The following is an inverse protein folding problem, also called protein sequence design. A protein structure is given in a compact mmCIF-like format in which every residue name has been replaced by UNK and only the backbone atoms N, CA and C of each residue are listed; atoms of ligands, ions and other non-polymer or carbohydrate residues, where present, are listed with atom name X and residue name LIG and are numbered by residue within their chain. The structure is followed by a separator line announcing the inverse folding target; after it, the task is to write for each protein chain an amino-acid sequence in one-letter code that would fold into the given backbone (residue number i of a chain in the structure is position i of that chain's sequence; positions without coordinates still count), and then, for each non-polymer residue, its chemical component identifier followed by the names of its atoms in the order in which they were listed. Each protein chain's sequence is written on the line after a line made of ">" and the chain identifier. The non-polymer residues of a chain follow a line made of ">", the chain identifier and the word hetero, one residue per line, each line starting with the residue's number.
data_IF_863401003102
#
_entry.id   IF_863401003102
#
_cell.length_a   1.000
_cell.length_b   1.000
_cell.length_c   1.000
_cell.angle_alpha   90.00
_cell.angle_beta   90.00
_cell.angle_gamma   90.00
#
_symmetry.space_group_name_H-M   'P 1'
#
loop_
_entity.id
_entity.type
_entity.pdbx_description
1 polymer ?
#
# COMPACT_ATOMS: atom_id res chain seq x y z
N UNK A 1 -16.23 17.24 2.24
CA UNK A 1 -15.27 15.76 1.82
C UNK A 1 -14.98 15.44 0.67
N UNK A 2 -16.14 16.07 -0.56
CA UNK A 2 -16.07 15.39 -1.83
C UNK A 2 -14.73 15.87 -2.74
N UNK A 3 -14.84 17.30 -2.28
CA UNK A 3 -14.24 18.42 -3.39
C UNK A 3 -11.98 17.99 -3.23
N UNK A 4 -11.83 18.00 -2.02
CA UNK A 4 -10.85 17.73 -1.30
C UNK A 4 -9.99 16.49 -1.91
N UNK A 5 -11.04 15.44 -2.17
CA UNK A 5 -10.73 14.12 -2.95
C UNK A 5 -9.99 14.43 -4.73
N UNK A 6 -10.91 15.79 -5.07
CA UNK A 6 -10.75 16.36 -6.25
C UNK A 6 -9.61 16.86 -6.54
N UNK A 7 -8.78 17.13 -5.35
CA UNK A 7 -8.07 18.53 -4.98
C UNK A 7 -8.50 19.91 -5.70
N UNK A 8 -10.15 19.76 -4.73
CA UNK A 8 -10.75 21.43 -5.14
C UNK A 8 -11.44 21.92 -6.19
N UNK A 9 -11.01 20.94 -7.32
CA UNK A 9 -12.32 20.35 -8.64
C UNK A 9 -13.54 20.57 -8.50
N UNK A 10 -14.55 20.54 -9.37
CA UNK A 10 -15.82 20.44 -9.31
C UNK A 10 -15.61 19.07 -9.71
N UNK A 11 -16.32 18.21 -9.47
CA UNK A 11 -16.64 16.59 -10.44
C UNK A 11 -16.48 16.99 -11.76
N UNK A 12 -16.95 17.88 -12.00
CA UNK A 12 -17.30 17.95 -13.68
C UNK A 12 -15.86 18.65 -14.49
N UNK A 13 -15.62 19.15 -13.80
CA UNK A 13 -14.03 19.56 -14.35
C UNK A 13 -13.17 18.38 -14.32
N UNK A 14 -13.33 18.01 -13.12
CA UNK A 14 -12.35 16.64 -12.78
C UNK A 14 -12.60 15.34 -14.21
N UNK A 15 -13.79 15.12 -14.43
CA UNK A 15 -13.94 14.51 -15.50
C UNK A 15 -13.65 14.70 -16.87
N UNK A 16 -14.40 16.09 -16.92
CA UNK A 16 -13.65 16.54 -18.13
C UNK A 16 -12.45 16.63 -18.56
N UNK A 17 -11.45 16.85 -17.80
CA UNK A 17 -10.01 17.11 -17.57
C UNK A 17 -9.00 16.19 -17.48
N UNK A 18 -8.98 15.32 -16.57
CA UNK A 18 -8.65 14.73 -15.90
C UNK A 18 -8.67 12.89 -15.96
N UNK A 19 -10.43 12.60 -16.21
CA UNK A 19 -10.28 11.08 -15.22
C UNK A 19 -10.35 10.34 -16.83
N UNK A 20 -9.39 9.46 -16.79
CA UNK A 20 -9.00 8.52 -17.88
C UNK A 20 -8.64 9.60 -19.29
N UNK A 21 -8.01 10.59 -18.66
CA UNK A 21 -7.22 11.62 -20.06
C UNK A 21 -5.68 11.98 -19.23
N UNK A 22 -5.33 11.82 -18.25
CA UNK A 22 -4.08 12.47 -17.78
C UNK A 22 -4.28 12.34 -16.38
N UNK A 23 -2.62 11.45 -15.03
CA UNK A 23 -2.70 11.70 -13.89
C UNK A 23 -2.84 13.74 -13.51
N UNK A 24 -3.63 13.25 -12.31
CA UNK A 24 -3.46 14.14 -11.16
C UNK A 24 -2.89 14.11 -9.79
N UNK A 25 -1.74 14.47 -9.30
CA UNK A 25 -1.86 14.29 -8.13
C UNK A 25 -2.66 15.54 -7.16
N UNK A 26 -3.35 15.23 -6.41
CA UNK A 26 -3.93 15.31 -5.34
C UNK A 26 -3.22 15.17 -4.07
N UNK A 27 -2.44 16.38 -3.48
CA UNK A 27 -1.69 16.57 -1.99
C UNK A 27 -2.93 16.64 -0.55
N UNK A 28 -2.31 16.10 0.36
CA UNK A 28 -3.06 15.46 1.25
C UNK A 28 -5.25 15.17 0.94
N UNK A 29 -5.62 14.54 -0.01
CA UNK A 29 -6.51 14.25 -0.44
C UNK A 29 -7.74 13.62 0.81
N UNK A 30 -7.02 12.90 1.84
CA UNK A 30 -7.59 12.60 3.15
C UNK A 30 -6.69 13.17 3.99
N UNK A 31 -7.38 14.21 4.79
CA UNK A 31 -6.56 14.80 6.07
C UNK A 31 -6.24 13.62 7.55
N UNK A 32 -5.10 13.41 7.42
CA UNK A 32 -4.88 12.68 8.85
C UNK A 32 -5.27 11.47 8.27
N UNK A 33 -4.78 10.98 7.51
CA UNK A 33 -4.58 9.39 7.13
C UNK A 33 -3.59 9.21 7.93
N UNK A 34 -4.31 7.80 8.52
CA UNK A 34 -2.86 6.93 8.95
C UNK A 34 -3.12 5.55 8.91
N UNK A 35 -3.42 5.15 7.50
CA UNK A 35 -3.34 3.90 7.36
C UNK A 35 -5.06 3.31 7.16
N UNK A 36 -5.09 2.12 6.42
CA UNK A 36 -6.46 1.27 6.45
C UNK A 36 -6.24 -0.40 7.30
N UNK A 37 -5.07 -0.60 7.23
CA UNK A 37 -4.79 -1.88 7.34
C UNK A 37 -3.38 -1.56 7.75
N UNK A 38 -3.20 -2.53 9.02
CA UNK A 38 -1.39 -2.63 9.57
C UNK A 38 -0.89 -3.70 8.58
N UNK A 39 0.47 -3.82 8.63
CA UNK A 39 1.03 -4.73 7.64
C UNK A 39 0.96 -6.25 8.25
N UNK A 40 0.81 -6.59 9.57
CA UNK A 40 0.40 -7.76 9.64
C UNK A 40 -1.21 -8.29 9.23
N UNK A 41 -2.19 -7.62 9.38
CA UNK A 41 -3.08 -7.55 8.80
C UNK A 41 -3.38 -8.00 7.32
N UNK A 42 -2.78 -6.63 6.71
CA UNK A 42 -2.07 -7.50 5.26
C UNK A 42 -1.60 -8.57 4.66
N UNK A 43 -0.43 -9.26 5.58
CA UNK A 43 0.03 -10.36 5.49
C UNK A 43 -1.17 -11.60 5.21
N UNK A 44 -1.71 -11.49 6.79
CA UNK A 44 -2.90 -12.48 7.03
C UNK A 44 -3.89 -12.42 5.67
N UNK A 45 -4.48 -11.28 5.40
CA UNK A 45 -5.35 -11.26 4.47
C UNK A 45 -4.44 -11.71 2.80
N UNK A 46 -3.68 -11.32 2.83
CA UNK A 46 -2.62 -11.86 0.91
C UNK A 46 -2.72 -13.16 1.43
N UNK A 47 -2.41 -13.98 2.56
CA UNK A 47 -2.01 -15.51 2.44
C UNK A 47 -3.49 -16.05 2.40
N UNK A 48 -4.68 -15.84 2.36
CA UNK A 48 -5.95 -16.37 1.92
C UNK A 48 -6.32 -17.16 0.36
N UNK A 49 -6.65 -18.07 0.51
CA UNK A 49 -6.73 -18.59 -0.84
C UNK A 49 -7.74 -17.64 -1.81
N UNK A 50 -8.54 -17.05 -1.39
CA UNK A 50 -9.94 -16.40 -1.90
C UNK A 50 -9.32 -15.11 -2.10
N UNK A 51 -8.05 -14.64 -1.80
CA UNK A 51 -7.91 -13.67 -2.37
C UNK A 51 -6.73 -13.56 -3.15
N UNK A 52 -6.44 -12.96 -4.28
CA UNK A 52 -5.23 -12.60 -5.35
C UNK A 52 -4.42 -11.56 -4.81
N UNK A 53 -3.46 -12.39 -4.81
CA UNK A 53 -2.16 -11.45 -4.35
C UNK A 53 -0.99 -11.72 -4.93
N UNK A 54 0.00 -11.32 -5.10
CA UNK A 54 1.47 -10.93 -5.55
C UNK A 54 2.20 -10.54 -4.62
N UNK A 55 3.56 -11.31 -4.85
CA UNK A 55 4.95 -10.92 -4.15
C UNK A 55 5.95 -10.44 -5.07
N UNK A 56 6.43 -9.25 -5.10
CA UNK A 56 7.42 -8.68 -6.40
C UNK A 56 8.56 -8.34 -5.65
N UNK A 57 9.77 -9.13 -5.95
CA UNK A 57 11.27 -8.96 -5.58
C UNK A 57 12.24 -8.49 -6.46
N UNK A 58 13.05 -7.32 -6.32
CA UNK A 58 13.49 -6.51 -7.07
C UNK A 58 15.06 -7.41 -6.33
N UNK A 59 15.75 -7.49 -7.67
CA UNK A 59 17.77 -8.58 -6.82
C UNK A 59 18.26 -7.97 -8.23
N UNK A 60 18.80 -6.95 -7.76
CA UNK A 60 19.71 -6.10 -8.90
C UNK A 60 18.77 -5.26 -10.16
N UNK A 61 19.23 -5.50 -11.26
CA UNK A 61 18.44 -4.42 -12.41
C UNK A 61 16.92 -5.62 -12.68
N UNK A 62 16.63 -6.66 -12.07
CA UNK A 62 15.96 -7.98 -12.18
C UNK A 62 14.90 -7.93 -11.01
N UNK A 63 12.88 -7.67 -11.73
CA UNK A 63 11.77 -7.93 -11.02
C UNK A 63 11.51 -9.60 -11.22
N UNK A 64 11.20 -10.48 -10.00
CA UNK A 64 11.03 -11.46 -9.73
C UNK A 64 9.45 -11.48 -9.16
N UNK A 65 8.60 -12.32 -9.86
CA UNK A 65 7.48 -12.13 -9.56
C UNK A 65 6.75 -13.46 -9.04
N UNK A 66 6.13 -13.35 -7.53
CA UNK A 66 5.68 -14.83 -7.16
C UNK A 66 4.22 -14.30 -6.80
N UNK A 67 3.38 -15.50 -7.16
CA UNK A 67 1.85 -15.81 -6.34
C UNK A 67 1.92 -15.63 -5.40
N UNK A 68 1.56 -14.65 -3.93
CA UNK A 68 1.30 -15.38 -2.82
C UNK A 68 0.80 -16.40 -2.60
N UNK A 69 1.50 -17.57 -2.52
CA UNK A 69 1.33 -19.08 -1.95
C UNK A 69 0.55 -18.66 -0.84
N UNK A 70 -0.13 -19.67 -0.28
CA UNK A 70 -1.03 -19.84 1.28
C UNK A 70 0.20 -20.06 2.45
N UNK A 71 1.22 -19.72 2.10
CA UNK A 71 2.72 -19.38 2.82
C UNK A 71 2.62 -18.32 3.04
N UNK A 72 3.00 -17.86 4.43
CA UNK A 72 3.53 -16.64 5.60
C UNK A 72 4.62 -16.62 4.87
N UNK A 73 4.55 -15.13 4.63
CA UNK A 73 6.15 -14.78 3.67
C UNK A 73 7.59 -15.53 4.88
N UNK A 74 8.29 -15.97 4.16
CA UNK A 74 9.98 -16.47 4.57
C UNK A 74 10.30 -15.54 5.46
N UNK A 75 10.74 -16.11 7.19
CA UNK A 75 11.16 -15.20 7.87
C UNK A 75 12.60 -14.53 6.97
N UNK A 76 13.26 -14.96 6.40
CA UNK A 76 14.49 -14.03 5.34
C UNK A 76 13.83 -13.36 4.38
N UNK A 77 12.31 -13.20 4.54
CA UNK A 77 11.91 -12.12 3.95
C UNK A 77 12.29 -11.04 4.62
N UNK A 78 11.84 -11.13 5.80
CA UNK A 78 11.82 -9.85 6.97
C UNK A 78 13.05 -9.58 7.03
N UNK A 79 13.93 -10.00 6.99
CA UNK A 79 15.61 -9.53 6.90
C UNK A 79 16.19 -9.52 5.74
N UNK A 80 15.24 -8.98 4.73
CA UNK A 80 15.33 -8.64 3.45
C UNK A 80 14.82 -7.76 3.31
N UNK A 81 13.73 -6.93 3.76
CA UNK A 81 13.08 -5.63 3.64
C UNK A 81 13.82 -4.88 4.56
N UNK A 82 14.01 -3.61 3.46
CA UNK A 82 15.09 -2.68 4.04
C UNK A 82 15.12 -2.03 5.83
N UNK A 83 15.88 -1.71 6.34
CA UNK A 83 15.65 -1.55 8.11
C UNK A 83 14.47 -0.28 8.16
N UNK A 84 14.30 0.38 7.19
CA UNK A 84 13.13 1.36 6.76
C UNK A 84 11.44 1.31 7.13
N UNK A 85 11.56 -0.29 6.31
CA UNK A 85 10.58 -0.52 6.60
C UNK A 85 10.38 -1.36 7.69
N UNK A 86 10.81 -1.59 8.23
CA UNK A 86 10.29 -2.08 9.98
C UNK A 86 10.73 -1.26 10.85
N UNK A 87 11.50 -0.14 10.71
CA UNK A 87 11.58 0.96 11.98
C UNK A 87 10.57 1.67 11.89
N UNK A 88 9.98 2.16 11.23
CA UNK A 88 8.99 3.20 10.57
C UNK A 88 7.54 2.57 11.42
N UNK A 89 7.62 1.16 11.76
CA UNK A 89 6.00 0.20 12.02
C UNK A 89 6.33 -0.39 13.22
N UNK A 90 7.15 -0.73 13.81
CA UNK A 90 7.68 -1.35 15.27
C UNK A 90 7.61 -0.17 16.25
N UNK A 91 7.72 0.79 15.93
CA UNK A 91 7.51 2.26 17.32
C UNK A 91 6.10 2.54 17.15
N UNK A 92 5.01 2.09 16.50
CA UNK A 92 3.90 2.16 16.06
C UNK A 92 2.65 1.36 16.50
N UNK A 93 3.62 0.02 17.06
CA UNK A 93 2.65 -1.22 17.32
C UNK A 93 3.43 -1.34 18.99
N UNK A 94 3.93 -1.14 19.72
CA UNK A 94 4.45 -0.96 21.30
C UNK A 94 4.54 -0.24 21.93
N UNK A 95 3.34 0.88 21.43
CA UNK A 95 2.58 1.61 23.02
C UNK A 95 0.88 1.09 23.20
N UNK A 96 0.35 -0.14 23.33
CA UNK A 96 -0.90 -0.05 24.07
C UNK A 96 -0.71 -1.71 23.95
N UNK A 97 -0.91 -2.30 25.54
CA UNK A 97 -0.70 -3.70 25.71
C UNK A 97 0.47 -4.17 26.85
#
# INVERSE_FOLDING_TARGET
>A
MGLQLLGGLAPARFLSQYWQKKPLLVRRAIPAFAGIVMPPDLFRLAAREDVASKLFLLRGPHWTGRPAPGARPPRALFSRLHRWYLHGWLLIGERHG
#
